data_IF_815345220695
#
_entry.id   IF_815345220695
#
_cell.length_a   1.000
_cell.length_b   1.000
_cell.length_c   1.000
_cell.angle_alpha   90.00
_cell.angle_beta   90.00
_cell.angle_gamma   90.00
#
_symmetry.space_group_name_H-M   'P 1'
#
loop_
_entity.id
_entity.type
_entity.pdbx_description
1 polymer ?
#
# COMPACT_ATOMS: atom_id res chain seq x y z
N UNK A 1 -15.16 4.31 0.92
CA UNK A 1 -15.77 3.67 2.22
C UNK A 1 -15.14 4.00 3.46
N UNK A 2 -13.96 4.25 3.51
CA UNK A 2 -13.42 4.73 5.09
C UNK A 2 -14.01 5.99 5.87
N UNK A 3 -14.19 6.89 5.06
CA UNK A 3 -15.24 8.52 5.33
C UNK A 3 -16.25 7.70 6.12
N UNK A 4 -17.33 6.88 5.55
CA UNK A 4 -18.58 6.23 6.35
C UNK A 4 -18.57 5.18 7.18
N UNK A 5 -17.61 5.30 7.40
CA UNK A 5 -17.40 3.87 8.60
C UNK A 5 -17.81 4.74 9.67
N UNK A 6 -18.64 3.78 10.82
CA UNK A 6 -19.28 3.88 11.96
C UNK A 6 -18.69 2.93 12.63
N UNK A 7 -17.87 2.18 12.32
CA UNK A 7 -17.71 1.09 13.41
C UNK A 7 -16.19 1.33 14.42
N UNK A 8 -15.01 2.02 13.41
CA UNK A 8 -13.85 2.45 13.62
C UNK A 8 -13.87 3.60 14.38
N UNK A 9 -13.01 3.40 15.43
CA UNK A 9 -13.01 4.11 16.86
C UNK A 9 -12.67 5.46 16.25
N UNK A 10 -13.25 6.77 17.13
CA UNK A 10 -12.87 8.00 16.56
C UNK A 10 -12.15 8.72 15.96
N UNK A 11 -10.99 7.95 17.37
CA UNK A 11 -9.87 8.77 17.86
C UNK A 11 -8.80 7.85 16.58
N UNK A 12 -8.99 6.96 15.82
CA UNK A 12 -8.46 6.18 15.05
C UNK A 12 -8.84 6.47 13.68
N UNK A 13 -9.92 7.24 13.41
CA UNK A 13 -10.51 7.93 12.36
C UNK A 13 -9.85 9.13 12.36
N UNK A 14 -10.03 9.55 13.15
CA UNK A 14 -8.96 11.31 13.59
C UNK A 14 -7.98 10.89 12.51
N UNK A 15 -6.74 10.18 13.44
CA UNK A 15 -5.68 9.62 13.21
C UNK A 15 -5.73 9.43 11.59
N UNK A 16 -6.17 8.40 11.20
CA UNK A 16 -5.85 8.04 9.80
C UNK A 16 -6.16 9.36 9.09
N UNK A 17 -7.72 10.06 8.61
CA UNK A 17 -7.55 11.11 8.41
C UNK A 17 -6.88 12.02 8.17
N UNK A 18 -6.11 12.78 9.73
CA UNK A 18 -4.99 13.44 9.23
C UNK A 18 -3.98 13.15 8.52
N UNK A 19 -3.50 11.61 8.71
CA UNK A 19 -2.37 11.10 7.48
C UNK A 19 -2.96 11.45 6.13
N UNK A 20 -3.93 10.93 5.75
CA UNK A 20 -4.40 11.52 4.36
C UNK A 20 -4.52 12.85 4.23
N UNK A 21 -4.36 13.20 4.55
CA UNK A 21 -4.16 14.87 4.56
C UNK A 21 -3.38 15.40 3.83
N UNK A 22 -2.07 14.77 4.42
CA UNK A 22 -0.30 14.88 4.02
C UNK A 22 -0.35 14.30 2.40
N UNK A 23 -1.02 13.84 1.95
CA UNK A 23 -1.08 13.25 0.36
C UNK A 23 -1.20 14.50 -0.37
N UNK A 24 -0.90 14.99 -1.32
CA UNK A 24 -1.16 15.66 -2.34
C UNK A 24 -2.24 15.27 -3.37
N UNK A 25 -2.56 13.64 -3.53
CA UNK A 25 -3.62 13.71 -4.23
C UNK A 25 -4.77 13.35 -3.79
N UNK A 26 -4.89 13.54 -2.28
CA UNK A 26 -6.12 13.89 -1.96
C UNK A 26 -6.49 15.01 -1.48
N UNK A 27 -5.34 16.44 -1.04
CA UNK A 27 -5.49 17.15 -1.29
C UNK A 27 -6.40 17.96 -2.64
N UNK A 28 -5.80 17.33 -4.13
CA UNK A 28 -6.64 17.46 -4.69
C UNK A 28 -7.98 17.27 -5.29
N UNK A 29 -8.72 16.60 -3.77
CA UNK A 29 -9.88 15.69 -4.47
C UNK A 29 -10.93 16.58 -3.58
N UNK A 30 -11.89 17.53 -4.01
CA UNK A 30 -12.26 18.83 -3.00
C UNK A 30 -13.05 17.62 -2.48
N UNK A 31 -14.38 17.17 -2.40
CA UNK A 31 -14.71 16.25 -1.73
C UNK A 31 -14.75 15.46 -0.60
N UNK A 32 -13.11 14.78 -0.95
CA UNK A 32 -12.72 13.85 -0.22
C UNK A 32 -11.66 14.97 0.94
N UNK A 33 -11.14 15.90 0.67
CA UNK A 33 -10.48 16.52 1.50
C UNK A 33 -11.60 17.41 2.36
N UNK A 34 -12.84 17.93 2.00
CA UNK A 34 -13.50 18.09 2.76
C UNK A 34 -14.39 17.40 3.78
N UNK A 35 -14.28 15.99 3.42
CA UNK A 35 -14.77 15.00 4.26
C UNK A 35 -13.89 14.71 5.26
N UNK A 36 -12.24 14.74 4.66
CA UNK A 36 -11.19 14.26 5.94
C UNK A 36 -11.11 15.28 7.00
N UNK A 37 -11.27 16.49 6.42
CA UNK A 37 -10.78 18.24 7.31
C UNK A 37 -12.04 18.22 8.25
N UNK A 38 -13.20 17.43 8.42
CA UNK A 38 -14.22 17.59 9.16
C UNK A 38 -13.90 16.53 10.12
N UNK A 39 -12.97 15.11 9.97
CA UNK A 39 -13.28 14.36 11.33
C UNK A 39 -11.99 14.83 11.32
N UNK A 40 -10.78 15.13 10.93
CA UNK A 40 -9.04 15.59 11.21
C UNK A 40 -9.21 16.84 12.37
N UNK A 41 -9.94 17.35 12.15
CA UNK A 41 -10.14 18.74 12.92
C UNK A 41 -11.44 19.15 13.78
N UNK A 42 -11.15 19.86 15.19
CA UNK A 42 -12.19 19.76 15.68
C UNK A 42 -12.97 20.72 15.81
N UNK A 43 -12.63 22.07 14.33
CA UNK A 43 -12.90 23.34 14.71
C UNK A 43 -14.47 23.08 13.54
N UNK A 44 -15.47 23.90 14.40
CA UNK A 44 -16.82 24.11 13.99
C UNK A 44 -16.93 24.80 12.13
N UNK A 45 -15.61 25.48 11.71
CA UNK A 45 -16.31 25.67 10.55
C UNK A 45 -15.91 24.63 9.63
N UNK A 46 -14.67 23.47 9.64
CA UNK A 46 -14.64 22.26 9.04
C UNK A 46 -15.80 21.14 9.30
N UNK A 47 -16.24 21.35 10.80
CA UNK A 47 -17.55 20.23 11.01
C UNK A 47 -19.10 20.91 10.05
N UNK A 48 -19.08 22.22 9.83
CA UNK A 48 -20.16 22.14 8.95
C UNK A 48 -20.09 22.40 7.42
N UNK A 49 -18.53 22.61 7.12
CA UNK A 49 -18.37 22.68 5.50
C UNK A 49 -18.65 20.84 5.08
N UNK A 50 -18.35 19.94 6.12
CA UNK A 50 -18.30 18.39 5.92
C UNK A 50 -19.85 18.14 5.86
N UNK A 51 -20.61 18.67 6.62
CA UNK A 51 -22.40 17.88 7.43
C UNK A 51 -22.78 18.27 5.76
N UNK A 52 -22.70 19.79 5.37
CA UNK A 52 -22.75 20.35 3.86
C UNK A 52 -22.49 19.17 2.55
N UNK A 53 -21.56 18.78 2.65
CA UNK A 53 -20.86 18.15 1.71
C UNK A 53 -20.90 16.69 1.90
N UNK A 54 -21.88 16.19 2.54
CA UNK A 54 -22.18 14.65 2.89
C UNK A 54 -22.94 14.17 1.67
N UNK A 55 -23.73 14.75 1.47
CA UNK A 55 -24.67 14.06 0.69
C UNK A 55 -24.30 13.92 -0.64
N UNK A 56 -23.44 14.44 -1.29
CA UNK A 56 -22.89 14.84 -2.90
C UNK A 56 -21.55 13.49 -1.96
N UNK A 57 -20.87 13.88 -1.38
CA UNK A 57 -19.76 13.03 -1.01
C UNK A 57 -20.50 10.83 -0.80
N UNK A 58 -21.50 11.24 -0.16
CA UNK A 58 -22.46 10.01 -0.50
C UNK A 58 -22.49 9.12 -1.65
N UNK A 59 -23.15 10.39 -2.43
CA UNK A 59 -23.57 10.08 -4.13
C UNK A 59 -22.25 9.86 -4.72
N UNK A 60 -21.49 10.37 -4.84
CA UNK A 60 -20.01 10.49 -5.44
C UNK A 60 -19.53 9.20 -5.05
N UNK A 61 -19.16 8.35 -3.97
CA UNK A 61 -18.62 7.17 -3.24
C UNK A 61 -19.69 6.34 -4.03
N UNK A 62 -21.04 6.04 -4.19
CA UNK A 62 -21.43 5.09 -5.01
C UNK A 62 -21.38 4.57 -6.27
N UNK A 63 -21.51 6.01 -6.99
CA UNK A 63 -21.22 6.36 -8.00
C UNK A 63 -19.48 5.93 -8.55
N UNK A 64 -17.84 5.87 -7.69
CA UNK A 64 -17.29 4.97 -7.50
C UNK A 64 -17.09 3.77 -7.58
N UNK A 65 -18.11 3.54 -6.54
CA UNK A 65 -18.12 1.84 -6.22
C UNK A 65 -18.58 1.15 -7.38
N UNK A 66 -19.37 1.12 -8.02
CA UNK A 66 -20.14 0.75 -9.55
C UNK A 66 -18.58 1.26 -10.49
N UNK A 67 -18.14 2.27 -10.50
CA UNK A 67 -16.88 1.89 -11.25
C UNK A 67 -16.29 1.33 -10.91
N UNK A 68 -16.03 0.37 -9.85
CA UNK A 68 -14.65 -0.16 -9.26
C UNK A 68 -14.96 -1.68 -9.58
N UNK A 69 -16.37 -1.69 -9.51
CA UNK A 69 -16.81 -2.78 -10.12
C UNK A 69 -16.69 -3.61 -11.27
N UNK A 70 -16.99 -2.29 -11.73
CA UNK A 70 -17.32 -2.68 -13.33
C UNK A 70 -15.69 -2.71 -14.01
N UNK A 71 -14.87 -1.77 -13.30
CA UNK A 71 -13.12 -2.12 -13.60
C UNK A 71 -12.39 -3.33 -13.17
N UNK A 72 -13.26 -4.00 -12.26
CA UNK A 72 -12.70 -5.37 -11.57
C UNK A 72 -13.64 -6.47 -12.23
N UNK A 73 -14.43 -6.39 -13.05
CA UNK A 73 -15.10 -7.46 -13.58
C UNK A 73 -14.28 -7.94 -15.27
N UNK A 74 -14.14 -6.40 -15.49
CA UNK A 74 -13.55 -6.25 -16.99
C UNK A 74 -12.60 -5.84 -17.45
N UNK A 75 -11.67 -5.04 -16.21
CA UNK A 75 -10.49 -4.64 -16.81
C UNK A 75 -9.28 -4.56 -15.93
N UNK A 76 -9.55 -5.71 -15.29
CA UNK A 76 -7.85 -6.51 -14.73
C UNK A 76 -8.46 -7.87 -14.86
N UNK A 77 -7.06 -8.04 -15.68
CA UNK A 77 -6.40 -9.51 -16.24
C UNK A 77 -6.29 -10.37 -14.95
N UNK A 78 -6.73 -11.60 -14.75
CA UNK A 78 -5.99 -12.49 -13.61
C UNK A 78 -4.75 -12.48 -13.49
N UNK A 79 -4.09 -12.38 -12.59
CA UNK A 79 -2.30 -12.89 -13.16
C UNK A 79 -2.51 -14.65 -13.10
N UNK A 80 -1.92 -15.08 -13.87
CA UNK A 80 -2.12 -16.52 -14.02
C UNK A 80 -0.79 -16.59 -12.91
N UNK A 81 -1.14 -17.26 -12.00
CA UNK A 81 -0.17 -17.73 -11.51
C UNK A 81 0.53 -18.73 -12.19
N UNK A 82 2.09 -18.98 -12.75
CA UNK A 82 2.67 -19.84 -13.13
C UNK A 82 3.42 -20.90 -11.58
N UNK A 83 2.63 -21.96 -11.30
CA UNK A 83 2.18 -22.75 -10.40
C UNK A 83 2.67 -23.82 -11.10
N UNK A 84 3.77 -24.15 -10.55
CA UNK A 84 4.56 -25.45 -11.27
C UNK A 84 3.99 -26.40 -10.08
N UNK A 85 3.17 -27.34 -10.34
CA UNK A 85 2.87 -28.25 -9.69
C UNK A 85 3.97 -29.05 -9.26
N UNK A 86 4.46 -29.69 -9.64
CA UNK A 86 6.11 -30.71 -9.20
C UNK A 86 6.48 -29.91 -8.02
N UNK A 87 6.56 -28.26 -7.57
CA UNK A 87 6.74 -27.99 -6.36
C UNK A 87 5.78 -28.49 -5.12
N UNK A 88 4.64 -28.41 -5.21
CA UNK A 88 3.84 -28.89 -4.30
C UNK A 88 4.05 -30.55 -3.99
N UNK A 89 5.04 -31.12 -4.21
CA UNK A 89 4.94 -32.59 -3.84
C UNK A 89 5.97 -32.94 -3.16
N UNK A 90 7.07 -31.80 -3.50
CA UNK A 90 8.23 -31.61 -2.63
C UNK A 90 7.90 -31.24 -0.91
N UNK A 91 9.04 -32.46 0.05
CA UNK A 91 9.36 -32.01 1.12
C UNK A 91 10.07 -30.58 1.31
N UNK A 92 10.25 -30.08 2.51
CA UNK A 92 11.02 -28.53 2.71
C UNK A 92 12.31 -29.04 2.41
N UNK A 93 13.16 -30.02 2.50
CA UNK A 93 14.23 -30.14 2.13
C UNK A 93 14.74 -30.15 0.49
N UNK A 94 14.05 -31.16 -0.35
CA UNK A 94 13.73 -31.02 -1.65
C UNK A 94 12.97 -29.45 -1.73
N UNK A 95 12.29 -29.10 -1.30
CA UNK A 95 12.07 -27.20 -2.10
C UNK A 95 12.85 -26.58 -1.67
N UNK A 96 13.61 -26.64 -0.73
CA UNK A 96 14.66 -25.78 -0.28
C UNK A 96 16.32 -26.30 -1.47
N UNK A 97 16.41 -27.55 -1.78
CA UNK A 97 17.43 -27.64 -2.66
C UNK A 97 17.26 -27.53 -4.11
N UNK A 98 15.89 -27.08 -4.58
CA UNK A 98 15.12 -26.86 -5.71
C UNK A 98 15.40 -25.28 -5.66
N UNK A 99 15.07 -24.57 -4.51
CA UNK A 99 15.05 -23.08 -4.41
C UNK A 99 16.92 -22.55 -4.87
N UNK A 100 17.46 -23.04 -4.65
CA UNK A 100 18.96 -23.12 -4.30
C UNK A 100 19.47 -23.01 -5.59
N UNK A 101 19.26 -24.58 -6.91
CA UNK A 101 19.66 -24.65 -7.74
C UNK A 101 18.70 -23.61 -8.36
N UNK A 102 17.81 -23.10 -8.39
CA UNK A 102 17.02 -21.97 -9.26
C UNK A 102 17.84 -20.69 -8.98
N UNK A 103 17.83 -19.84 -7.61
CA UNK A 103 18.54 -19.24 -7.59
C UNK A 103 20.41 -18.63 -8.12
N UNK A 104 20.82 -19.99 -7.64
CA UNK A 104 22.16 -19.84 -8.76
C UNK A 104 22.33 -20.19 -9.99
N UNK A 105 21.35 -20.44 -10.67
CA UNK A 105 20.87 -20.26 -12.19
C UNK A 105 20.51 -18.80 -12.24
N UNK A 106 19.47 -18.57 -12.10
CA UNK A 106 19.13 -16.67 -11.50
C UNK A 106 19.67 -15.59 -11.41
N UNK A 107 20.83 -15.92 -10.78
CA UNK A 107 21.89 -14.88 -10.16
C UNK A 107 23.31 -14.79 -10.56
N UNK A 108 23.51 -15.89 -12.02
CA UNK A 108 25.03 -15.83 -12.56
C UNK A 108 25.76 -14.75 -13.05
N UNK A 109 24.87 -13.57 -13.32
CA UNK A 109 25.94 -12.83 -13.93
C UNK A 109 26.46 -11.58 -13.14
N UNK A 110 26.14 -11.93 -12.10
CA UNK A 110 26.22 -10.78 -10.62
C UNK A 110 27.12 -11.27 -9.66
N UNK A 111 27.88 -10.92 -8.31
CA UNK A 111 28.46 -11.23 -7.50
C UNK A 111 27.46 -11.26 -6.21
N UNK A 112 26.28 -10.14 -6.49
CA UNK A 112 25.50 -10.14 -5.09
C UNK A 112 24.38 -10.94 -5.02
N UNK A 113 24.02 -11.69 -5.55
CA UNK A 113 23.10 -12.86 -6.05
C UNK A 113 21.76 -12.17 -6.31
N UNK A 114 21.78 -11.16 -6.97
CA UNK A 114 20.69 -10.30 -7.64
C UNK A 114 20.43 -11.26 -8.66
N UNK A 115 18.62 -11.66 -9.12
CA UNK A 115 18.34 -11.76 -9.96
C UNK A 115 18.67 -11.17 -11.59
N UNK A 116 19.17 -11.92 -12.17
CA UNK A 116 20.33 -11.33 -13.65
C UNK A 116 19.42 -10.79 -14.43
N UNK A 117 17.92 -10.67 -14.53
CA UNK A 117 17.11 -10.20 -15.10
C UNK A 117 17.14 -8.43 -14.66
N UNK A 118 16.57 -8.75 -13.18
CA UNK A 118 16.85 -7.22 -12.65
C UNK A 118 18.03 -6.61 -12.64
N UNK A 119 19.10 -7.56 -12.46
CA UNK A 119 20.31 -6.62 -12.14
C UNK A 119 20.47 -5.82 -13.34
N UNK A 120 20.94 -6.84 -14.81
CA UNK A 120 21.35 -6.22 -16.06
C UNK A 120 19.79 -4.62 -16.06
N UNK A 121 18.98 -5.14 -15.78
CA UNK A 121 17.74 -3.67 -16.23
C UNK A 121 17.85 -2.92 -14.93
N UNK A 122 18.07 -2.84 -13.93
CA UNK A 122 18.00 -1.78 -13.10
C UNK A 122 19.42 -1.56 -12.07
N UNK A 123 19.96 -1.90 -12.58
CA UNK A 123 21.40 -1.86 -11.02
C UNK A 123 22.71 -1.82 -11.95
N UNK A 124 22.62 -2.77 -12.69
CA UNK A 124 24.12 -2.66 -13.78
C UNK A 124 24.93 -1.11 -14.44
N UNK A 125 23.96 -0.72 -15.13
CA UNK A 125 24.00 0.81 -15.98
C UNK A 125 24.59 1.65 -14.64
N UNK A 126 23.89 1.72 -13.31
CA UNK A 126 24.51 2.81 -12.43
C UNK A 126 24.86 1.97 -11.19
N UNK A 127 25.60 1.09 -11.36
CA UNK A 127 26.48 0.28 -10.62
C UNK A 127 27.79 1.21 -9.19
N UNK A 128 28.04 2.11 -10.68
CA UNK A 128 29.19 3.11 -9.77
C UNK A 128 28.78 3.88 -9.45
N UNK A 129 27.45 4.77 -9.72
CA UNK A 129 26.80 5.91 -8.63
C UNK A 129 26.30 5.53 -7.00
N UNK A 130 25.46 3.56 -7.44
CA UNK A 130 25.38 3.70 -6.30
C UNK A 130 26.42 2.98 -5.17
N UNK A 131 27.54 3.03 -5.82
CA UNK A 131 28.78 3.13 -4.43
C UNK A 131 28.64 3.68 -3.14
N UNK A 132 28.21 3.80 -1.41
CA UNK A 132 28.17 4.54 -0.85
C UNK A 132 27.10 5.28 -1.10
N UNK A 133 25.65 5.08 -2.05
CA UNK A 133 24.76 6.22 -1.77
C UNK A 133 24.43 6.38 -0.97
N UNK A 134 23.95 4.61 0.11
CA UNK A 134 22.94 4.59 1.07
C UNK A 134 23.71 4.98 2.65
N UNK A 135 24.80 5.58 2.59
CA UNK A 135 25.73 5.30 3.59
C UNK A 135 25.07 6.42 4.81
N UNK A 136 24.38 7.47 4.33
CA UNK A 136 23.97 8.08 5.28
C UNK A 136 22.29 7.66 5.31
N UNK A 137 22.09 6.81 5.04
CA UNK A 137 20.23 6.39 5.00
C UNK A 137 20.35 6.29 6.19
N UNK A 138 18.87 6.32 6.99
CA UNK A 138 18.60 6.08 8.15
C UNK A 138 17.13 5.76 8.20
N UNK A 139 17.04 4.85 8.50
CA UNK A 139 15.21 3.89 8.91
C UNK A 139 14.95 4.10 10.26
N UNK A 140 15.90 4.15 11.07
CA UNK A 140 15.10 4.75 13.03
C UNK A 140 14.13 5.57 12.87
N UNK A 141 13.96 6.76 12.21
CA UNK A 141 13.39 7.90 11.55
C UNK A 141 12.57 8.21 10.59
N UNK A 142 11.35 7.52 11.12
CA UNK A 142 10.08 7.12 9.17
C UNK A 142 8.77 7.11 9.96
N UNK A 143 8.28 8.28 9.30
CA UNK A 143 6.56 8.39 9.17
C UNK A 143 5.53 6.91 9.36
N UNK A 144 6.52 5.83 8.33
CA UNK A 144 6.00 4.82 8.42
C UNK A 144 5.84 3.71 9.69
N UNK A 145 6.64 3.83 10.83
CA UNK A 145 5.86 3.28 11.91
C UNK A 145 4.51 4.00 12.93
N UNK A 146 4.30 5.11 12.47
CA UNK A 146 3.26 5.72 12.82
C UNK A 146 2.00 4.74 11.94
N UNK A 147 1.97 4.84 10.42
CA UNK A 147 1.23 4.01 9.74
C UNK A 147 1.40 2.50 9.99
N UNK A 148 2.37 1.96 10.26
CA UNK A 148 2.24 0.54 10.46
C UNK A 148 1.33 0.46 12.13
N UNK A 149 1.29 1.46 13.23
CA UNK A 149 0.71 1.69 14.03
C UNK A 149 -0.73 1.63 14.06
N UNK A 150 -0.81 2.18 13.27
CA UNK A 150 -2.62 2.44 12.42
C UNK A 150 -2.74 0.95 12.04
N UNK A 151 -2.42 0.16 11.41
CA UNK A 151 -2.70 -0.79 10.38
C UNK A 151 -2.61 -2.45 11.81
N UNK A 152 -1.60 -1.69 12.74
CA UNK A 152 -2.24 -2.66 13.95
C UNK A 152 -2.99 -2.46 15.09
N UNK A 153 -3.27 -1.26 15.04
CA UNK A 153 -4.98 -0.67 15.97
C UNK A 153 -5.80 -1.53 15.23
N UNK A 154 -6.13 -1.54 14.18
CA UNK A 154 -6.99 -2.06 13.13
C UNK A 154 -6.96 -3.03 12.78
N UNK A 155 -6.11 -3.78 12.91
CA UNK A 155 -6.15 -5.47 13.14
C UNK A 155 -6.78 -6.01 14.51
N UNK A 156 -6.39 -5.36 15.41
CA UNK A 156 -6.33 -5.70 16.81
C UNK A 156 -8.08 -5.45 17.21
N UNK A 157 -8.47 -3.80 16.25
CA UNK A 157 -10.00 -3.78 16.45
C UNK A 157 -10.76 -4.53 15.72
N UNK A 158 -10.25 -5.16 14.70
CA UNK A 158 -10.99 -6.38 13.97
C UNK A 158 -10.95 -7.80 14.49
N UNK A 159 -10.11 -7.83 15.81
CA UNK A 159 -10.20 -9.09 16.16
C UNK A 159 -9.30 -10.05 15.61
N UNK A 160 -7.85 -9.81 14.64
CA UNK A 160 -7.54 -10.47 13.96
C UNK A 160 -5.88 -11.07 14.83
#
# INVERSE_FOLDING_TARGET
>A
HFIFNNDLKPEMKKQIAKRLLNFEIVKKETLLKISLEGIAYDDTKYKVKALAAKPFAYIYRNILDRKDLFTAMFNIKPHKEKLDPSLKQMNWEEARKHADQTGAAESGSNEYGIEDGYFNSKIKKKLKQREGYLKNDAYDQSPEYEDLQIVLDLLKQSGA
#
